data_IF_406722946649
#
_entry.id   IF_406722946649
#
_cell.length_a   1.000
_cell.length_b   1.000
_cell.length_c   1.000
_cell.angle_alpha   90.00
_cell.angle_beta   90.00
_cell.angle_gamma   90.00
#
_symmetry.space_group_name_H-M   'P 1'
#
loop_
_entity.id
_entity.type
_entity.pdbx_description
1 polymer ?
#
# COMPACT_ATOMS: atom_id res chain seq x y z
N UNK A 1 4.31 69.18 11.95
CA UNK A 1 3.76 68.18 12.43
C UNK A 1 4.38 66.98 11.44
N UNK A 2 4.98 66.18 12.39
CA UNK A 2 6.02 65.38 12.22
C UNK A 2 4.66 63.65 11.96
N UNK A 3 4.80 62.82 10.94
CA UNK A 3 4.66 61.53 10.72
C UNK A 3 5.46 60.83 9.61
N UNK A 4 6.81 60.75 10.51
CA UNK A 4 7.17 59.43 10.34
C UNK A 4 6.71 58.23 10.40
N UNK A 5 6.48 57.30 9.87
CA UNK A 5 5.97 55.90 10.51
C UNK A 5 6.78 54.68 9.33
N UNK A 6 8.31 54.45 9.38
CA UNK A 6 8.82 53.94 8.74
C UNK A 6 8.13 52.29 8.55
N UNK A 7 8.63 51.90 7.30
CA UNK A 7 8.63 50.27 6.63
C UNK A 7 9.50 49.02 7.98
N UNK A 8 8.20 48.79 8.49
CA UNK A 8 8.44 47.85 9.25
C UNK A 8 8.71 46.15 8.45
N UNK A 9 9.84 46.08 8.14
CA UNK A 9 9.81 44.11 7.61
C UNK A 9 10.49 43.56 8.45
N UNK A 10 8.91 43.13 9.19
CA UNK A 10 9.20 41.59 10.56
C UNK A 10 9.48 40.70 9.27
N UNK A 11 10.39 40.31 9.03
CA UNK A 11 11.15 39.04 8.73
C UNK A 11 10.71 38.25 9.83
N UNK A 12 9.75 37.43 9.70
CA UNK A 12 9.60 36.13 10.62
C UNK A 12 9.46 34.80 10.05
N UNK A 13 10.48 33.92 9.75
CA UNK A 13 10.05 32.69 9.99
C UNK A 13 9.82 31.82 8.94
N UNK A 14 11.36 31.37 8.23
CA UNK A 14 10.90 30.29 7.43
C UNK A 14 10.59 29.17 7.80
N UNK A 15 9.34 28.34 7.91
CA UNK A 15 8.78 27.20 8.44
C UNK A 15 9.27 26.12 6.82
N UNK A 16 10.88 26.35 6.52
CA UNK A 16 10.84 25.26 5.88
C UNK A 16 11.12 24.33 6.11
N UNK A 17 10.33 22.99 6.25
CA UNK A 17 10.77 21.89 6.50
C UNK A 17 11.46 21.05 7.54
N UNK A 18 10.66 21.03 8.79
CA UNK A 18 10.89 20.01 9.45
C UNK A 18 10.88 18.74 9.26
N UNK A 19 11.45 17.56 8.64
CA UNK A 19 11.18 16.50 8.66
C UNK A 19 13.02 15.88 8.68
N UNK A 20 13.67 15.58 9.42
CA UNK A 20 14.79 14.93 9.84
C UNK A 20 14.50 14.16 11.18
N UNK A 21 14.18 12.65 11.33
CA UNK A 21 14.45 11.88 11.72
C UNK A 21 13.69 10.55 11.87
N UNK A 22 14.31 9.50 11.18
CA UNK A 22 13.75 7.70 11.10
C UNK A 22 14.10 7.29 9.85
N UNK A 23 15.47 7.21 10.23
CA UNK A 23 16.15 6.03 8.86
C UNK A 23 15.56 4.83 10.22
N UNK A 24 15.48 3.53 9.30
CA UNK A 24 15.12 2.45 9.42
C UNK A 24 14.18 2.03 8.02
N UNK A 25 14.70 1.39 7.74
CA UNK A 25 13.73 -0.20 6.73
C UNK A 25 12.55 0.26 5.68
N UNK A 26 11.91 0.84 5.62
CA UNK A 26 10.80 0.72 4.65
C UNK A 26 11.33 1.43 3.51
N UNK A 27 11.39 0.21 2.32
CA UNK A 27 11.39 0.25 1.35
C UNK A 27 10.48 1.11 0.33
N UNK A 28 11.31 1.34 0.06
CA UNK A 28 10.75 2.29 -1.34
C UNK A 28 9.33 2.88 -1.96
N UNK A 29 7.96 2.38 -0.47
CA UNK A 29 6.69 2.67 -1.11
C UNK A 29 6.41 3.99 -1.56
N UNK A 30 6.32 4.23 -3.12
CA UNK A 30 5.99 4.97 -3.71
C UNK A 30 4.62 5.28 -3.06
N UNK A 31 3.80 6.39 -3.66
CA UNK A 31 2.17 6.91 -3.17
C UNK A 31 1.22 6.15 -3.95
N UNK A 32 0.66 5.53 -3.04
CA UNK A 32 -0.62 4.67 -3.31
C UNK A 32 -1.14 5.30 -4.47
N UNK A 33 -0.90 5.48 -5.83
CA UNK A 33 -1.65 6.08 -6.70
C UNK A 33 -2.70 4.85 -7.04
N UNK A 34 -3.72 5.21 -7.72
CA UNK A 34 -4.47 4.54 -8.60
C UNK A 34 -4.42 3.87 -9.60
N UNK A 35 -3.13 4.51 -9.99
CA UNK A 35 -2.76 3.79 -11.13
C UNK A 35 -1.92 2.20 -10.62
N UNK A 36 -0.76 2.95 -9.55
CA UNK A 36 -0.07 2.03 -8.85
C UNK A 36 -0.55 0.96 -8.87
N UNK A 37 -1.92 0.72 -7.82
CA UNK A 37 -2.77 0.12 -7.50
C UNK A 37 -3.39 -1.47 -8.37
N UNK A 38 -3.63 -0.37 -9.83
CA UNK A 38 -4.03 -1.54 -10.95
C UNK A 38 -3.25 -2.23 -11.22
N UNK A 39 -1.87 -1.74 -11.51
CA UNK A 39 -0.79 -2.25 -11.99
C UNK A 39 -0.80 -3.54 -10.95
N UNK A 40 -0.35 -3.77 -9.80
CA UNK A 40 -0.51 -4.58 -8.31
C UNK A 40 -1.64 -5.60 -8.75
N UNK A 41 -2.91 -5.48 -8.89
CA UNK A 41 -4.10 -6.10 -9.70
C UNK A 41 -3.77 -6.92 -10.84
N UNK A 42 -3.37 -6.12 -11.39
CA UNK A 42 -2.89 -6.56 -13.18
C UNK A 42 -1.23 -7.81 -12.55
N UNK A 43 -0.77 -7.45 -12.19
CA UNK A 43 -0.04 -8.68 -12.00
C UNK A 43 0.32 -9.54 -11.16
N UNK A 44 -0.92 -9.49 -10.06
CA UNK A 44 -1.57 -10.97 -9.31
C UNK A 44 -2.43 -11.75 -10.73
N UNK A 45 -2.97 -10.85 -11.46
CA UNK A 45 -3.59 -11.57 -12.10
C UNK A 45 -2.44 -12.47 -12.83
N UNK A 46 -1.53 -11.55 -13.57
CA UNK A 46 -0.69 -12.45 -14.33
C UNK A 46 -0.19 -13.54 -13.94
N UNK A 47 0.43 -13.54 -12.33
CA UNK A 47 1.06 -14.29 -10.99
C UNK A 47 0.23 -15.99 -11.23
N UNK A 48 -1.20 -15.61 -11.35
CA UNK A 48 -2.32 -16.45 -11.15
C UNK A 48 -2.03 -17.05 -12.63
N UNK A 49 -2.23 -16.63 -13.78
CA UNK A 49 -2.49 -17.25 -14.69
C UNK A 49 -0.98 -18.26 -15.27
N UNK A 50 0.16 -17.72 -14.39
CA UNK A 50 1.48 -18.31 -14.58
C UNK A 50 1.27 -19.61 -13.78
N UNK A 51 0.39 -19.75 -12.80
CA UNK A 51 0.74 -20.73 -11.99
C UNK A 51 -0.40 -22.06 -12.67
N UNK A 52 -1.53 -21.32 -12.65
CA UNK A 52 -2.55 -22.22 -14.11
C UNK A 52 -1.93 -23.02 -15.21
N UNK A 53 -0.84 -22.52 -15.85
CA UNK A 53 -0.57 -23.33 -16.90
C UNK A 53 0.42 -23.80 -16.61
N UNK A 54 1.15 -23.92 -15.07
CA UNK A 54 2.27 -24.45 -14.69
C UNK A 54 1.36 -26.11 -14.09
N UNK A 55 0.77 -25.95 -13.33
CA UNK A 55 -0.15 -26.80 -12.85
C UNK A 55 -0.46 -27.96 -14.29
N UNK A 56 -1.28 -27.07 -15.83
CA UNK A 56 -1.39 -27.55 -16.86
C UNK A 56 0.13 -28.47 -17.09
N UNK A 57 1.06 -27.98 -17.22
CA UNK A 57 2.43 -28.75 -17.64
C UNK A 57 2.19 -30.28 -17.08
N UNK A 58 1.90 -30.19 -15.59
CA UNK A 58 1.85 -31.46 -15.22
C UNK A 58 0.66 -32.45 -15.27
N UNK A 59 0.16 -31.80 -16.13
CA UNK A 59 -1.10 -32.76 -16.52
C UNK A 59 -1.60 -33.67 -17.40
N UNK A 60 -1.39 -35.55 -17.22
CA UNK A 60 -1.24 -35.68 -18.94
C UNK A 60 -1.97 -35.49 -19.74
N UNK A 61 -3.25 -34.77 -19.76
CA UNK A 61 -4.26 -34.60 -20.70
C UNK A 61 -3.73 -33.51 -21.86
N UNK A 62 -2.34 -32.94 -21.40
CA UNK A 62 -1.74 -31.57 -22.08
C UNK A 62 -0.72 -31.96 -22.53
N UNK A 63 -0.15 -33.44 -22.82
CA UNK A 63 1.05 -34.14 -23.32
C UNK A 63 0.94 -33.41 -24.85
N UNK A 64 -0.01 -33.32 -25.78
CA UNK A 64 0.51 -33.35 -26.89
C UNK A 64 0.22 -31.70 -27.20
N UNK A 65 0.39 -30.84 -26.00
CA UNK A 65 0.02 -29.81 -26.25
C UNK A 65 1.36 -28.79 -25.93
N UNK A 66 1.76 -29.33 -24.80
CA UNK A 66 2.98 -29.11 -24.04
C UNK A 66 4.15 -27.94 -24.45
N UNK A 67 4.50 -27.92 -25.73
CA UNK A 67 5.40 -26.81 -26.39
C UNK A 67 4.54 -25.24 -26.68
N UNK A 68 3.50 -25.66 -26.57
CA UNK A 68 2.89 -24.46 -26.65
C UNK A 68 2.40 -23.57 -25.73
N UNK A 69 2.42 -24.46 -24.25
CA UNK A 69 2.33 -24.37 -23.19
C UNK A 69 3.70 -23.62 -22.31
N UNK A 70 4.52 -23.98 -22.28
CA UNK A 70 5.86 -23.64 -22.51
C UNK A 70 6.08 -22.36 -23.02
N UNK A 71 5.92 -22.22 -24.51
CA UNK A 71 5.91 -20.86 -25.16
C UNK A 71 5.07 -19.96 -24.59
N UNK A 72 3.04 -20.10 -24.17
CA UNK A 72 2.85 -19.41 -23.14
C UNK A 72 3.45 -19.01 -22.02
N UNK A 73 3.93 -19.97 -20.87
CA UNK A 73 4.67 -19.62 -19.52
C UNK A 73 5.99 -18.66 -19.93
N UNK A 74 6.36 -18.67 -20.55
CA UNK A 74 7.79 -17.83 -21.28
C UNK A 74 6.98 -16.51 -21.83
N UNK A 75 6.01 -16.22 -22.29
CA UNK A 75 5.54 -15.48 -22.72
C UNK A 75 4.68 -14.28 -21.46
N UNK A 76 3.91 -15.01 -20.35
CA UNK A 76 3.58 -14.66 -19.14
C UNK A 76 4.77 -14.13 -18.39
N UNK A 77 5.81 -14.79 -18.69
CA UNK A 77 7.03 -14.66 -17.37
C UNK A 77 7.60 -13.38 -18.07
N UNK A 78 7.99 -13.48 -18.94
CA UNK A 78 8.32 -12.05 -19.91
C UNK A 78 7.55 -10.89 -19.57
N UNK A 79 6.27 -10.67 -20.13
CA UNK A 79 5.16 -9.44 -19.47
C UNK A 79 5.93 -9.41 -18.44
N UNK A 80 5.05 -10.45 -17.41
CA UNK A 80 5.66 -9.73 -15.60
C UNK A 80 7.20 -9.11 -15.11
N UNK A 81 7.97 -9.29 -15.78
CA UNK A 81 9.02 -8.85 -15.75
C UNK A 81 9.25 -7.55 -16.37
N UNK A 82 8.86 -7.59 -17.86
CA UNK A 82 9.06 -6.26 -17.87
C UNK A 82 7.64 -5.11 -17.68
N UNK A 83 7.21 -5.74 -16.47
CA UNK A 83 5.23 -4.86 -16.48
C UNK A 83 6.04 -4.71 -15.06
N UNK A 84 6.84 -5.31 -13.99
CA UNK A 84 7.30 -5.39 -12.66
C UNK A 84 8.54 -3.83 -12.75
N UNK A 85 9.50 -3.97 -13.99
CA UNK A 85 10.16 -3.03 -14.22
C UNK A 85 9.83 -1.52 -14.52
N UNK A 86 8.35 -1.56 -15.42
CA UNK A 86 7.89 -0.39 -16.01
C UNK A 86 7.34 0.39 -14.64
N UNK A 87 6.95 -0.80 -13.70
CA UNK A 87 5.82 0.06 -12.43
C UNK A 87 6.58 0.19 -11.32
N UNK A 88 8.30 -0.30 -11.28
CA UNK A 88 8.90 -0.66 -9.86
C UNK A 88 8.08 -0.66 -8.86
N UNK A 89 7.89 -2.17 -9.06
CA UNK A 89 6.79 -2.80 -8.53
C UNK A 89 7.81 -3.76 -7.12
N UNK A 90 8.05 -3.57 -6.40
CA UNK A 90 8.51 -4.22 -4.84
C UNK A 90 7.86 -5.50 -4.70
N UNK A 91 8.17 -6.51 -4.05
CA UNK A 91 7.96 -8.27 -3.87
C UNK A 91 7.53 -8.04 -3.08
N UNK A 92 7.49 -6.98 -1.83
CA UNK A 92 6.65 -6.71 -0.54
C UNK A 92 5.08 -5.93 -0.64
N UNK A 93 4.55 -5.23 -2.24
CA UNK A 93 3.46 -4.84 -2.06
C UNK A 93 2.78 -5.82 -3.24
N UNK A 94 3.31 -6.88 -3.40
CA UNK A 94 2.34 -7.95 -4.05
C UNK A 94 2.09 -9.29 -3.30
N UNK A 95 2.85 -9.06 -1.86
CA UNK A 95 2.21 -9.62 -0.89
C UNK A 95 1.02 -8.85 -0.41
N UNK A 96 0.12 -9.81 -0.29
CA UNK A 96 -1.23 -8.85 0.48
C UNK A 96 -0.78 -8.84 1.84
N UNK A 97 -1.34 -7.39 2.53
CA UNK A 97 -1.62 -7.26 3.78
C UNK A 97 -2.08 -8.24 4.44
N UNK A 98 -1.47 -9.16 5.08
CA UNK A 98 -1.66 -9.97 6.18
C UNK A 98 -2.48 -8.86 7.11
N UNK A 99 -3.45 -8.95 7.12
CA UNK A 99 -4.19 -8.12 8.37
C UNK A 99 -3.20 -8.49 10.05
N UNK A 100 -2.72 -6.92 10.23
CA UNK A 100 -2.06 -7.01 11.61
C UNK A 100 -3.20 -6.48 11.90
N UNK A 101 -3.91 -7.92 12.43
CA UNK A 101 -4.94 -7.51 13.93
C UNK A 101 -4.07 -6.69 14.63
N UNK A 102 -3.93 -5.56 15.02
CA UNK A 102 -3.70 -5.46 16.79
C UNK A 102 -3.60 -3.24 16.59
N UNK A 103 -4.78 -3.08 16.96
CA UNK A 103 -4.91 -2.09 17.68
C UNK A 103 -6.23 -1.25 17.82
N UNK A 104 -7.19 -2.14 17.93
CA UNK A 104 -8.73 -1.92 18.49
C UNK A 104 -9.02 -2.31 20.12
N UNK A 105 -8.26 -2.79 20.78
CA UNK A 105 -8.84 -2.48 22.69
C UNK A 105 -8.52 -1.87 23.08
N UNK A 106 -9.07 -0.05 23.12
CA UNK A 106 -8.80 0.39 24.18
C UNK A 106 -10.15 1.56 24.09
N UNK A 107 -11.56 1.30 24.01
CA UNK A 107 -12.45 1.96 24.60
C UNK A 107 -13.78 1.19 25.14
N UNK A 108 -13.70 1.00 26.06
CA UNK A 108 -14.69 0.06 27.17
C UNK A 108 -14.32 0.21 28.65
N UNK A 109 -13.87 1.25 29.08
CA UNK A 109 -13.95 1.88 30.22
C UNK A 109 -14.51 3.22 30.87
N UNK A 110 -15.60 3.26 31.69
CA UNK A 110 -16.10 4.95 32.54
C UNK A 110 -17.23 5.02 31.78
N UNK A 111 -18.56 5.07 31.82
CA UNK A 111 -19.67 5.65 32.54
C UNK A 111 -20.12 4.76 33.41
N UNK A 112 -19.70 4.26 34.57
CA UNK A 112 -20.43 4.28 35.74
C UNK A 112 -20.55 5.36 36.81
N UNK A 113 -21.38 6.22 36.94
CA UNK A 113 -21.45 7.39 37.87
C UNK A 113 -22.48 8.01 37.76
N UNK A 114 -23.54 8.04 38.41
CA UNK A 114 -24.89 9.33 38.64
C UNK A 114 -26.24 9.34 38.38
N UNK A 115 -26.81 8.73 39.03
CA UNK A 115 -28.00 9.62 39.51
C UNK A 115 -28.76 8.72 40.40
N UNK A 116 -28.49 9.48 41.52
CA UNK A 116 -29.10 8.74 42.55
C UNK A 116 -30.23 10.40 42.53
N UNK A 117 -31.57 10.25 42.58
CA UNK A 117 -32.34 11.78 43.36
C UNK A 117 -33.76 11.20 43.06
N UNK A 118 -34.70 10.54 43.98
CA UNK A 118 -35.84 10.79 44.70
C UNK A 118 -36.88 11.38 44.13
N UNK A 119 -37.88 10.78 44.07
CA UNK A 119 -39.21 11.21 45.34
C UNK A 119 -40.23 10.36 45.44
N UNK A 120 -40.86 9.48 46.80
CA UNK A 120 -41.69 9.62 47.36
C UNK A 120 -42.49 10.57 47.32
N UNK A 121 -43.62 10.35 46.75
CA UNK A 121 -45.07 10.09 47.31
C UNK A 121 -46.02 10.19 46.60
#
# INVERSE_FOLDING_TARGET
MRSEKMKEFREEGHHRGGRYRGRDGSHQRGPKTFRRGRAIAFLEMMKLKRTTIKQQLEQPEFQSIQPILVGELKAIDMVINEFIQLFEIHESETMAPSDSEEDNEKSLKNDEEGNNLNENN
#
